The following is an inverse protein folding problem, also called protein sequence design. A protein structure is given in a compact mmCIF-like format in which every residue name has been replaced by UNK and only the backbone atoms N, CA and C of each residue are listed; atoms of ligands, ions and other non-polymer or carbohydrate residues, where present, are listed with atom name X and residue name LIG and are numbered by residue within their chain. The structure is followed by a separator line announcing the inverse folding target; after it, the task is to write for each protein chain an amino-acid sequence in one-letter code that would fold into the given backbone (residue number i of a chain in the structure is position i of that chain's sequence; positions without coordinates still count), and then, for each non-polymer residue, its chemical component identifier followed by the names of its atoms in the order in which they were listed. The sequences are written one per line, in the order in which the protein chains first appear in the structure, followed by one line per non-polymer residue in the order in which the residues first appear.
data_IF_244294630855
#
_entry.id   IF_244294630855
#
_cell.length_a   1.000
_cell.length_b   1.000
_cell.length_c   1.000
_cell.angle_alpha   90.00
_cell.angle_beta   90.00
_cell.angle_gamma   90.00
#
_symmetry.space_group_name_H-M   'P 1'
#
loop_
_entity.id
_entity.type
_entity.pdbx_description
1 polymer ?
#
# COMPACT_ATOMS: atom_id res chain seq x y z
N UNK A 1 -0.80 -13.63 -1.44
CA UNK A 1 -0.53 -12.86 -1.64
C UNK A 1 0.08 -11.79 -1.92
N UNK A 2 0.92 -11.37 -0.52
CA UNK A 2 1.77 -10.61 -0.30
C UNK A 2 3.07 -11.01 -1.33
N UNK A 3 3.18 -12.24 -1.55
CA UNK A 3 5.02 -12.60 -2.74
C UNK A 3 4.05 -12.36 -4.19
N UNK A 4 3.20 -12.73 -4.33
CA UNK A 4 2.54 -11.97 -6.08
C UNK A 4 2.32 -10.51 -6.02
N UNK A 5 2.16 -9.57 -4.86
CA UNK A 5 2.34 -7.85 -4.74
C UNK A 5 3.33 -7.49 -4.87
N UNK A 6 4.63 -8.12 -4.28
CA UNK A 6 6.06 -8.02 -4.18
C UNK A 6 6.84 -8.50 -6.08
N UNK A 7 6.24 -9.17 -6.25
CA UNK A 7 6.42 -9.58 -7.60
C UNK A 7 6.05 -8.71 -8.81
N UNK A 8 4.95 -7.94 -8.08
CA UNK A 8 3.88 -7.11 -9.72
C UNK A 8 4.77 -5.65 -9.36
N UNK A 9 5.25 -5.24 -8.27
CA UNK A 9 5.74 -3.99 -7.66
C UNK A 9 7.69 -3.94 -8.12
N UNK A 10 7.81 -5.43 -8.21
CA UNK A 10 9.13 -5.63 -9.06
C UNK A 10 9.22 -5.48 -10.44
N UNK A 11 8.53 -5.79 -10.98
CA UNK A 11 8.00 -5.72 -12.19
C UNK A 11 7.60 -4.01 -12.98
N UNK A 12 7.09 -3.25 -12.11
CA UNK A 12 6.84 -2.11 -12.19
C UNK A 12 8.09 -0.89 -12.08
N UNK A 13 9.29 -1.42 -11.01
CA UNK A 13 10.08 -1.09 -10.57
C UNK A 13 11.33 -1.17 -12.07
N UNK A 14 11.21 -2.33 -12.57
CA UNK A 14 12.24 -2.47 -13.40
C UNK A 14 11.89 -1.65 -14.73
N UNK A 15 10.28 -1.80 -14.95
CA UNK A 15 9.66 -1.13 -16.05
C UNK A 15 9.94 0.46 -16.22
N UNK A 16 10.30 1.23 -15.16
CA UNK A 16 10.35 2.38 -14.55
C UNK A 16 12.13 2.95 -14.48
N UNK A 17 12.53 1.77 -14.59
CA UNK A 17 13.96 2.02 -14.04
C UNK A 17 14.41 1.88 -13.02
N UNK A 18 13.88 2.11 -11.71
CA UNK A 18 14.24 2.16 -10.62
C UNK A 18 15.39 1.42 -9.84
N UNK A 19 16.05 2.13 -9.05
CA UNK A 19 17.42 1.12 -8.72
C UNK A 19 16.63 0.09 -7.35
N UNK A 20 15.07 0.11 -6.82
CA UNK A 20 14.93 -0.59 -6.19
C UNK A 20 13.58 -0.62 -5.86
N UNK A 21 12.93 -1.30 -5.25
CA UNK A 21 11.34 -1.56 -4.96
C UNK A 21 11.20 -0.08 -4.27
N UNK A 22 10.12 0.69 -4.53
CA UNK A 22 9.80 1.72 -3.51
C UNK A 22 8.62 1.56 -3.16
N UNK A 23 8.13 1.97 -1.71
CA UNK A 23 6.58 2.24 -1.63
C UNK A 23 5.60 2.51 -3.30
N UNK A 24 6.00 3.49 -4.07
CA UNK A 24 4.70 3.58 -4.97
C UNK A 24 4.49 2.72 -5.69
N UNK A 25 6.16 1.67 -6.04
CA UNK A 25 5.28 0.87 -6.88
C UNK A 25 4.98 -0.37 -6.21
N UNK A 26 4.99 -0.43 -4.94
CA UNK A 26 3.83 -1.30 -4.01
C UNK A 26 2.47 -0.43 -4.16
N UNK A 27 2.50 0.62 -3.98
CA UNK A 27 0.84 1.17 -4.03
C UNK A 27 0.17 0.99 -5.54
N UNK A 28 1.40 1.03 -6.78
CA UNK A 28 0.89 0.87 -8.01
C UNK A 28 0.50 -0.60 -7.67
N UNK A 29 1.23 -1.75 -7.53
CA UNK A 29 0.80 -3.45 -7.28
C UNK A 29 -0.44 -3.51 -6.64
N UNK A 30 -0.61 -2.96 -5.45
CA UNK A 30 -1.82 -2.79 -4.91
C UNK A 30 -3.50 -2.17 -5.57
N UNK A 31 -3.07 -1.31 -6.70
CA UNK A 31 -3.74 -0.92 -7.36
C UNK A 31 -4.20 -1.84 -8.82
N UNK A 32 -3.30 -2.60 -8.68
CA UNK A 32 -3.54 -3.43 -10.10
C UNK A 32 -4.82 -4.62 -9.42
N UNK A 33 -5.81 -4.82 -10.71
CA UNK A 33 -6.72 -5.53 -10.85
C UNK A 33 -6.40 -7.01 -10.16
N UNK A 34 -5.38 -7.67 -10.03
CA UNK A 34 -5.14 -8.84 -9.97
C UNK A 34 -4.74 -8.62 -7.90
N UNK A 35 -4.69 -7.49 -7.73
CA UNK A 35 -4.79 -7.73 -6.18
C UNK A 35 -6.39 -7.25 -5.95
N UNK A 36 -7.33 -7.69 -6.27
CA UNK A 36 -8.47 -7.79 -6.07
C UNK A 36 -9.10 -6.38 -5.00
N UNK A 37 -8.21 -5.27 -5.34
CA UNK A 37 -9.04 -3.84 -4.35
C UNK A 37 -9.93 -2.69 -5.00
N UNK A 38 -10.34 -2.94 -6.29
CA UNK A 38 -10.70 -2.36 -7.06
C UNK A 38 -12.20 -1.89 -6.92
N UNK A 39 -13.10 -2.75 -6.42
CA UNK A 39 -14.63 -2.95 -5.74
C UNK A 39 -14.59 -2.31 -4.80
N UNK A 40 -12.91 -2.79 -4.05
CA UNK A 40 -13.15 -2.07 -2.32
C UNK A 40 -13.35 -0.55 -2.60
N UNK A 41 -12.28 -0.14 -3.48
CA UNK A 41 -11.47 1.16 -3.80
C UNK A 41 -12.96 2.10 -4.08
N UNK A 42 -13.19 1.66 -5.21
CA UNK A 42 -14.69 1.85 -5.61
C UNK A 42 -15.98 2.31 -5.32
N UNK A 43 -15.90 1.09 -4.49
CA UNK A 43 -17.44 0.91 -4.36
C UNK A 43 -17.53 1.03 -2.91
N UNK A 44 -16.60 0.35 -1.80
CA UNK A 44 -17.04 0.63 -0.15
C UNK A 44 -16.08 1.85 0.24
N UNK A 45 -14.85 2.38 -0.48
CA UNK A 45 -14.52 3.82 0.14
C UNK A 45 -15.11 4.61 -0.70
N UNK A 46 -15.49 4.02 -1.84
CA UNK A 46 -16.24 5.64 -3.32
C UNK A 46 -14.86 6.23 -3.26
N UNK A 47 -13.53 5.82 -3.79
CA UNK A 47 -12.45 6.64 -4.27
C UNK A 47 -12.45 6.56 -5.91
N UNK A 48 -11.98 7.71 -6.22
CA UNK A 48 -11.84 7.64 -7.48
C UNK A 48 -10.65 7.22 -7.69
N UNK A 49 -10.65 5.84 -8.56
CA UNK A 49 -9.53 4.98 -8.72
C UNK A 49 -8.50 5.29 -9.73
N UNK A 50 -8.74 6.02 -10.70
CA UNK A 50 -8.00 6.97 -11.82
C UNK A 50 -6.98 8.09 -11.16
N UNK A 51 -7.57 8.67 -10.20
CA UNK A 51 -6.83 9.92 -9.44
C UNK A 51 -6.04 8.84 -8.45
N UNK A 52 -6.24 7.41 -7.76
CA UNK A 52 -5.13 6.53 -6.99
C UNK A 52 -4.06 6.95 -7.91
N UNK A 53 -4.48 5.82 -9.24
CA UNK A 53 -3.49 5.44 -10.59
C UNK A 53 -2.68 6.36 -10.67
N UNK A 54 -3.27 7.91 -10.85
CA UNK A 54 -2.35 8.87 -11.17
C UNK A 54 -1.03 9.30 -9.93
N UNK A 55 -1.68 9.09 -9.01
CA UNK A 55 -0.88 9.64 -7.70
C UNK A 55 0.05 8.34 -7.36
N UNK A 56 -0.48 7.47 -7.94
CA UNK A 56 0.68 6.83 -7.53
C UNK A 56 2.13 6.59 -8.90
N UNK A 57 1.62 7.15 -10.32
CA UNK A 57 2.47 7.94 -11.16
C UNK A 57 3.39 8.67 -10.90
N UNK A 58 2.79 9.58 -10.46
CA UNK A 58 3.38 10.50 -9.68
C UNK A 58 4.34 10.20 -8.91
N UNK A 59 3.94 9.90 -7.74
CA UNK A 59 5.09 9.17 -6.86
C UNK A 59 6.52 7.74 -7.48
N UNK A 60 5.70 7.42 -8.34
CA UNK A 60 6.54 6.65 -9.10
C UNK A 60 8.27 7.42 -9.77
N UNK A 61 7.46 8.69 -10.46
CA UNK A 61 8.53 9.43 -11.14
C UNK A 61 9.09 10.15 -10.33
N UNK A 62 9.03 10.48 -8.89
CA UNK A 62 9.74 10.79 -7.85
C UNK A 62 10.94 10.00 -7.64
N UNK A 63 10.69 8.35 -7.65
CA UNK A 63 11.39 7.19 -7.03
C UNK A 63 13.21 7.18 -8.14
N UNK A 64 14.07 7.55 -6.76
CA UNK A 64 15.35 6.99 -7.45
C UNK A 64 15.46 6.47 -8.69
N UNK A 65 16.27 6.56 -10.05
CA UNK A 65 16.25 5.52 -11.02
C UNK A 65 17.86 5.06 -11.32
N UNK A 66 17.90 3.84 -11.60
CA UNK A 66 18.83 3.16 -11.88
C UNK A 66 19.65 3.19 -12.97
N UNK A 67 21.25 3.80 -13.50
CA UNK A 67 22.22 3.78 -14.53
C UNK A 67 21.56 2.59 -15.16
N UNK A 68 21.18 1.56 -15.04
CA UNK A 68 21.07 0.35 -15.77
C UNK A 68 20.01 -0.54 -15.35
N UNK A 69 19.57 -1.06 -16.50
CA UNK A 69 17.88 -1.73 -15.75
C UNK A 69 18.25 -3.02 -14.97
N UNK A 70 17.72 -3.36 -14.61
CA UNK A 70 17.58 -4.60 -13.39
C UNK A 70 16.43 -5.35 -13.51
N UNK A 71 16.58 -6.37 -13.54
CA UNK A 71 14.87 -7.19 -13.24
C UNK A 71 15.05 -7.58 -11.99
N UNK A 72 16.13 -7.78 -11.02
CA UNK A 72 16.47 -8.30 -9.67
C UNK A 72 16.26 -7.27 -9.02
N UNK A 73 15.71 -6.66 -8.66
CA UNK A 73 15.40 -5.12 -8.09
C UNK A 73 15.41 -5.45 -6.11
N UNK A 74 16.59 -5.06 -5.41
CA UNK A 74 15.87 -4.91 -3.94
C UNK A 74 15.08 -4.22 -3.73
N UNK A 75 13.80 -4.60 -2.31
CA UNK A 75 13.36 -3.80 -1.56
C UNK A 75 13.79 -2.74 -1.19
N UNK A 76 13.66 -1.38 -1.52
CA UNK A 76 14.01 -0.46 -0.57
C UNK A 76 13.55 -0.35 1.24
N UNK A 77 14.15 0.39 2.07
CA UNK A 77 14.28 -0.04 3.49
C UNK A 77 12.87 0.73 3.43
N UNK A 78 12.03 1.90 3.12
CA UNK A 78 10.45 2.07 3.01
C UNK A 78 10.07 0.95 2.68
N UNK A 79 10.21 0.01 1.57
CA UNK A 79 9.67 -0.71 1.68
C UNK A 79 9.19 -1.80 2.55
N UNK A 80 10.63 -2.38 2.82
CA UNK A 80 10.77 -3.32 3.65
C UNK A 80 9.82 -2.98 5.29
N UNK A 81 9.51 -1.65 5.64
CA UNK A 81 8.98 -0.98 6.69
C UNK A 81 7.14 -1.07 5.85
N UNK A 82 6.66 -1.29 5.29
CA UNK A 82 5.40 -0.87 4.68
C UNK A 82 5.00 -2.34 4.98
N UNK A 83 6.32 -3.55 4.80
CA UNK A 83 5.55 -4.92 4.60
C UNK A 83 5.89 -5.57 5.94
N UNK A 84 6.57 -4.77 6.93
CA UNK A 84 6.80 -5.08 8.61
C UNK A 84 5.63 -4.43 8.77
N UNK A 85 4.94 -3.42 8.85
CA UNK A 85 4.07 -2.98 8.67
C UNK A 85 2.35 -2.97 8.64
N UNK A 86 2.67 -3.96 7.67
CA UNK A 86 0.96 -4.99 6.83
C UNK A 86 0.96 -6.05 7.55
N UNK A 87 1.64 -6.77 8.15
CA UNK A 87 1.73 -7.62 9.33
C UNK A 87 1.17 -7.27 10.15
N UNK A 88 1.03 -6.06 10.86
CA UNK A 88 0.45 -5.64 12.40
C UNK A 88 -0.90 -5.08 11.88
N UNK A 89 -1.12 -4.61 10.49
CA UNK A 89 -2.44 -4.72 9.93
C UNK A 89 -3.47 -6.48 10.18
N UNK A 90 -2.34 -7.26 9.35
CA UNK A 90 -3.08 -8.60 9.33
C UNK A 90 -3.67 -9.08 10.53
N UNK A 91 -3.22 -9.03 11.95
CA UNK A 91 -3.39 -9.18 12.71
C UNK A 91 -4.13 -8.18 13.42
N UNK A 92 -4.87 -6.94 13.08
CA UNK A 92 -5.68 -5.80 13.36
C UNK A 92 -6.67 -6.14 12.92
N UNK A 93 -6.66 -6.99 11.78
CA UNK A 93 -8.13 -7.17 10.70
C UNK A 93 -8.54 -8.92 10.87
N UNK A 94 -7.38 -8.94 11.92
CA UNK A 94 -8.14 -11.11 11.79
C UNK A 94 -8.13 -11.81 10.61
N UNK A 95 -6.78 -11.26 10.06
CA UNK A 95 -6.99 -11.91 8.84
C UNK A 95 -5.82 -13.24 8.82
N UNK A 96 -6.36 -14.62 7.80
CA UNK A 96 -4.99 -15.20 8.48
C UNK A 96 -3.87 -14.95 7.28
N UNK A 97 -3.73 -14.38 6.66
CA UNK A 97 -2.69 -14.03 5.43
C UNK A 97 -2.57 -12.99 5.15
N UNK A 98 -1.36 -11.75 4.75
CA UNK A 98 -1.09 -10.64 4.90
C UNK A 98 -1.58 -10.17 3.15
N UNK A 99 -3.01 -9.98 3.01
CA UNK A 99 -3.56 -9.52 2.48
C UNK A 99 -3.55 -8.18 1.63
N UNK A 100 -3.43 -8.11 0.12
CA UNK A 100 -3.88 -6.75 -0.19
C UNK A 100 -4.16 -5.72 0.62
N UNK A 101 -5.16 -5.72 0.99
CA UNK A 101 -5.51 -5.06 2.02
C UNK A 101 -4.65 -4.09 3.10
N UNK A 102 -3.79 -5.14 3.88
CA UNK A 102 -3.24 -4.48 4.69
C UNK A 102 -2.12 -4.06 4.08
N UNK A 103 -1.29 -4.56 2.90
CA UNK A 103 -0.34 -3.63 2.51
C UNK A 103 -0.96 -2.34 2.36
N UNK A 104 -1.85 -2.25 1.85
CA UNK A 104 -2.46 -0.90 1.36
C UNK A 104 -2.36 0.25 3.02
N UNK A 105 -3.09 -0.38 3.54
CA UNK A 105 -3.43 -0.06 5.00
C UNK A 105 -2.02 0.51 5.78
N UNK A 106 -0.66 -0.11 5.05
CA UNK A 106 0.13 0.08 5.72
C UNK A 106 1.17 1.39 4.69
N UNK A 107 0.44 1.41 3.44
CA UNK A 107 0.88 2.33 2.66
C UNK A 107 0.99 3.73 2.88
N UNK A 108 -0.97 3.77 3.50
CA UNK A 108 -1.33 4.88 3.72
C UNK A 108 -1.51 5.60 5.34
N UNK A 109 0.10 4.79 5.82
CA UNK A 109 0.09 5.00 7.05
C UNK A 109 1.22 5.98 7.40
N UNK A 110 0.92 7.33 7.75
CA UNK A 110 1.73 8.44 8.10
C UNK A 110 3.20 7.92 7.94
N UNK A 111 4.54 8.33 7.62
CA UNK A 111 5.79 7.45 8.04
C UNK A 111 6.46 6.33 7.81
N UNK A 112 5.39 5.46 7.57
CA UNK A 112 5.85 4.27 7.33
C UNK A 112 6.61 4.30 5.69
N UNK A 113 5.82 4.48 4.60
CA UNK A 113 6.23 4.24 3.32
C UNK A 113 6.51 5.43 2.48
N UNK A 114 5.25 6.37 2.95
CA UNK A 114 5.38 8.00 2.95
C UNK A 114 5.29 8.87 3.47
N UNK A 115 5.93 9.46 3.15
CA UNK A 115 6.03 10.89 4.20
C UNK A 115 4.45 11.52 4.64
N UNK A 116 4.47 11.90 5.68
CA UNK A 116 3.19 13.11 6.09
C UNK A 116 2.55 13.63 4.47
N UNK A 117 3.66 14.90 4.21
CA UNK A 117 3.70 15.39 3.15
C UNK A 117 2.61 14.74 1.91
N UNK A 118 3.36 14.09 1.86
CA UNK A 118 3.35 13.45 0.19
C UNK A 118 1.80 12.17 0.22
N UNK A 119 1.35 11.85 1.72
CA UNK A 119 0.03 11.53 1.81
C UNK A 119 -0.93 12.56 1.94
N UNK A 120 -0.45 14.14 2.24
CA UNK A 120 -2.35 15.20 1.96
C UNK A 120 -2.40 15.22 0.67
N UNK A 121 -1.74 14.93 -0.41
CA UNK A 121 -2.49 14.54 -1.48
C UNK A 121 -3.41 13.58 -1.92
N UNK A 122 -2.94 12.20 -0.87
CA UNK A 122 -3.98 11.35 -1.20
C UNK A 122 -5.11 11.13 -0.45
N UNK A 123 -6.28 11.43 -1.14
CA UNK A 123 -7.83 11.17 -0.20
C UNK A 123 -8.10 9.51 0.08
N UNK A 124 -7.03 8.83 0.99
CA UNK A 124 -7.28 7.63 1.14
C UNK A 124 -6.52 7.81 2.64
N UNK A 125 -7.27 7.27 3.55
CA UNK A 125 -6.55 6.95 5.10
C UNK A 125 -6.46 5.73 5.40
N UNK A 126 -5.99 5.47 6.09
CA UNK A 126 -5.61 4.02 7.06
C UNK A 126 -6.80 3.76 8.08
N UNK A 127 -7.65 5.16 8.84
CA UNK A 127 -8.71 4.98 9.02
C UNK A 127 -9.70 4.61 8.96
N UNK A 128 -10.25 5.14 7.37
CA UNK A 128 -11.15 4.51 6.59
C UNK A 128 -11.22 3.29 6.40
N UNK A 129 -9.90 2.67 6.07
CA UNK A 129 -10.00 1.09 5.48
C UNK A 129 -10.01 0.51 6.75
N UNK A 130 -9.28 0.77 8.21
CA UNK A 130 -9.93 0.16 9.51
C UNK A 130 -11.21 0.49 9.73
N UNK A 131 -11.82 1.10 9.32
CA UNK A 131 -13.21 1.18 9.58
C UNK A 131 -14.39 0.11 8.87
N UNK A 132 -13.88 -0.05 7.70
CA UNK A 132 -14.23 -1.02 6.49
C UNK A 132 -13.75 -2.07 6.59
N UNK A 133 -12.87 -2.20 6.98
CA UNK A 133 -12.47 -3.81 7.29
C UNK A 133 -13.15 -4.95 8.91
N UNK A 134 -13.73 -3.51 9.74
CA UNK A 134 -14.55 -3.54 11.17
C UNK A 134 -13.46 -4.09 12.04
N UNK A 135 -12.25 -3.61 12.06
CA UNK A 135 -10.93 -3.72 12.67
C UNK A 135 -11.79 -2.58 13.92
N UNK A 136 -12.23 -1.68 13.45
CA UNK A 136 -12.31 -0.65 14.97
C UNK A 136 -13.19 -1.23 15.49
N UNK A 137 -13.24 -1.85 15.90
CA UNK A 137 -13.24 -1.94 16.53
C UNK A 137 -13.14 -2.56 17.40
N UNK A 138 -12.78 -2.88 16.85
CA UNK A 138 -12.18 -2.78 17.95
C UNK A 138 -12.05 -2.36 18.55
N UNK A 139 -12.34 -2.66 18.59
CA UNK A 139 -12.00 -2.44 18.75
C UNK A 139 -12.03 -2.06 19.65
N UNK A 140 -12.54 -2.31 19.26
CA UNK A 140 -12.19 -1.92 20.32
C UNK A 140 -11.96 -2.08 20.84
N UNK A 141 -12.31 -2.11 21.04
CA UNK A 141 -12.62 -2.19 21.73
C UNK A 141 -12.23 -1.27 21.98
N UNK A 142 -12.36 -1.77 22.36
CA UNK A 142 -11.93 -0.94 22.99
C UNK A 142 -11.82 -0.29 23.21
N UNK A 143 -11.92 -0.93 23.16
CA UNK A 143 -12.29 0.05 23.33
C UNK A 143 -11.81 0.41 23.08
N UNK A 144 -11.88 0.04 23.34
CA UNK A 144 -12.02 0.90 23.32
C UNK A 144 -12.43 1.62 23.14
N UNK A 145 -12.32 1.26 23.31
CA UNK A 145 -12.85 1.49 23.39
C UNK A 145 -12.85 1.61 22.88
N UNK A 146 -12.51 1.31 22.99
CA UNK A 146 -13.05 1.40 22.78
C UNK A 146 -12.61 1.66 22.67
N UNK A 147 -12.79 1.03 22.81
CA UNK A 147 -13.59 1.84 22.46
C UNK A 147 -13.56 1.90 22.61
#
# INVERSE_FOLDING_TARGET
MKTELVNIAKSFAAEYSSNAVYPAHLFKAVLHKEAGLVHFLEIDLDKDYYYLQEWADVQISLAPRAARPSTDLPLSDESNDVLQEAVEYQKRFSLEECDAVCILASLVTPGVGFSFDALKTLPLTAAEICEKMGAANNNVAPGFAGN
#
